data_IF_985090868563
#
_entry.id   IF_985090868563
#
_cell.length_a   1.000
_cell.length_b   1.000
_cell.length_c   1.000
_cell.angle_alpha   90.00
_cell.angle_beta   90.00
_cell.angle_gamma   90.00
#
_symmetry.space_group_name_H-M   'P 1'
#
loop_
_entity.id
_entity.type
_entity.pdbx_description
1 polymer ?
#
# COMPACT_ATOMS: atom_id res chain seq x y z
N UNK A 1 -15.42 15.09 -0.73
CA UNK A 1 -15.60 15.93 -2.62
C UNK A 1 -14.71 16.02 -3.60
N UNK A 2 -13.59 16.15 -3.45
CA UNK A 2 -12.98 15.52 -4.56
C UNK A 2 -12.66 13.77 -4.77
N UNK A 3 -13.27 12.99 -3.51
CA UNK A 3 -13.27 11.46 -3.48
C UNK A 3 -14.11 11.18 -4.51
N UNK A 4 -15.21 12.20 -4.92
CA UNK A 4 -16.51 11.25 -5.70
C UNK A 4 -16.07 11.95 -7.03
N UNK A 5 -15.31 12.93 -7.42
CA UNK A 5 -15.23 13.37 -9.09
C UNK A 5 -14.40 11.89 -9.48
N UNK A 6 -13.49 11.50 -9.02
CA UNK A 6 -12.19 10.71 -9.35
C UNK A 6 -13.08 9.15 -9.89
N UNK A 7 -13.68 9.41 -9.30
CA UNK A 7 -14.82 7.82 -9.69
C UNK A 7 -15.67 7.87 -10.82
N UNK A 8 -16.09 8.72 -11.44
CA UNK A 8 -16.96 9.09 -12.77
C UNK A 8 -16.08 8.90 -14.44
N UNK A 9 -14.89 9.25 -13.89
CA UNK A 9 -14.00 9.16 -15.86
C UNK A 9 -13.41 8.33 -16.04
N UNK A 10 -12.64 7.60 -15.21
CA UNK A 10 -11.85 6.15 -15.58
C UNK A 10 -12.24 4.73 -15.20
N UNK A 11 -13.52 4.52 -14.82
CA UNK A 11 -14.03 3.06 -14.27
C UNK A 11 -13.14 2.53 -13.16
N UNK A 12 -11.92 3.29 -12.48
CA UNK A 12 -11.38 2.93 -11.46
C UNK A 12 -11.40 4.29 -10.47
N UNK A 13 -11.37 3.78 -9.19
CA UNK A 13 -11.95 5.30 -8.27
C UNK A 13 -10.22 5.99 -8.39
N UNK A 14 -9.95 7.39 -8.48
CA UNK A 14 -8.32 7.08 -7.95
C UNK A 14 -7.77 6.95 -6.69
N UNK A 15 -8.50 6.13 -5.65
CA UNK A 15 -8.02 5.54 -4.58
C UNK A 15 -7.96 4.40 -5.34
N UNK A 16 -8.05 3.74 -6.19
CA UNK A 16 -6.89 2.89 -6.57
C UNK A 16 -5.76 2.84 -7.68
N UNK A 17 -5.54 4.27 -8.07
CA UNK A 17 -4.49 4.47 -8.38
C UNK A 17 -3.74 4.95 -7.52
N UNK A 18 -3.70 5.73 -6.33
CA UNK A 18 -3.07 6.02 -5.38
C UNK A 18 -2.59 4.69 -4.43
N UNK A 19 -3.63 4.03 -4.77
CA UNK A 19 -3.02 2.18 -4.00
C UNK A 19 -2.15 1.78 -4.72
N UNK A 20 -2.42 1.69 -6.32
CA UNK A 20 -1.33 0.89 -6.61
C UNK A 20 -0.14 2.22 -6.68
N UNK A 21 0.35 3.07 -6.74
CA UNK A 21 1.60 3.79 -6.29
C UNK A 21 1.94 3.38 -5.08
N UNK A 22 0.92 3.55 -3.76
CA UNK A 22 1.61 3.24 -2.78
C UNK A 22 2.01 1.32 -2.51
N UNK A 23 1.59 0.85 -3.00
CA UNK A 23 1.64 -0.87 -3.62
C UNK A 23 3.45 -0.49 -3.85
N UNK A 24 3.59 0.01 -4.56
CA UNK A 24 4.77 0.18 -5.69
C UNK A 24 6.23 0.50 -4.47
N UNK A 25 6.04 1.75 -3.85
CA UNK A 25 6.81 2.47 -3.03
C UNK A 25 6.81 1.04 -1.87
N UNK A 26 5.54 0.89 -1.51
CA UNK A 26 5.82 -0.08 -0.27
C UNK A 26 6.98 -1.24 -0.88
N UNK A 27 6.74 -1.88 -2.02
CA UNK A 27 6.90 -3.26 -2.20
C UNK A 27 9.03 -3.00 -2.46
N UNK A 28 9.32 -1.51 -2.81
CA UNK A 28 10.36 -1.06 -2.94
C UNK A 28 11.13 -0.32 -1.46
N UNK A 29 10.00 -0.43 -0.30
CA UNK A 29 10.31 0.04 1.07
C UNK A 29 10.65 -1.15 1.72
N UNK A 30 10.27 -2.29 1.17
CA UNK A 30 9.93 -3.51 2.19
C UNK A 30 11.25 -4.42 1.79
N UNK A 31 11.79 -4.11 0.63
CA UNK A 31 13.68 -4.26 0.27
C UNK A 31 14.88 -4.21 1.28
N UNK A 32 14.63 -3.05 1.95
CA UNK A 32 15.28 -2.11 3.10
C UNK A 32 14.68 -3.14 4.15
N UNK A 33 15.70 -4.08 4.87
CA UNK A 33 15.27 -4.43 6.13
C UNK A 33 15.79 -3.82 7.20
N UNK A 34 15.85 -2.84 6.96
CA UNK A 34 16.32 -1.54 8.15
C UNK A 34 15.21 -1.10 8.25
N UNK A 35 13.87 -1.13 7.95
CA UNK A 35 12.69 -0.38 8.35
C UNK A 35 11.44 -1.65 8.88
N UNK A 36 10.82 -1.04 9.65
CA UNK A 36 9.78 -2.17 10.15
C UNK A 36 8.58 -1.81 8.83
N UNK A 37 7.60 -2.90 9.03
CA UNK A 37 6.54 -3.13 8.22
C UNK A 37 5.16 -1.96 8.65
N UNK A 38 5.73 -1.20 9.92
CA UNK A 38 5.17 -0.68 10.93
C UNK A 38 5.55 1.10 10.65
N UNK A 39 6.81 1.17 10.55
CA UNK A 39 7.28 2.41 10.02
C UNK A 39 7.03 2.32 8.71
N UNK A 40 7.36 1.79 7.22
CA UNK A 40 6.74 1.80 6.31
C UNK A 40 5.30 1.97 6.13
N UNK A 41 4.14 1.87 6.82
CA UNK A 41 2.42 2.37 6.84
C UNK A 41 2.57 3.57 7.34
N UNK A 42 2.70 3.72 8.55
CA UNK A 42 3.36 5.27 8.94
C UNK A 42 3.84 6.20 7.71
N UNK A 43 5.07 5.95 7.08
CA UNK A 43 5.65 6.59 6.20
C UNK A 43 4.88 6.73 5.04
N UNK A 44 4.04 5.83 4.90
CA UNK A 44 2.74 5.51 3.33
C UNK A 44 1.46 7.01 3.95
N UNK A 45 1.59 7.38 5.23
CA UNK A 45 0.17 7.44 5.28
C UNK A 45 -0.50 6.94 5.81
N UNK A 46 -0.35 5.87 6.52
CA UNK A 46 -1.54 5.26 7.23
C UNK A 46 -1.66 4.99 8.61
N UNK A 47 -2.82 5.39 9.59
CA UNK A 47 -3.02 5.80 10.55
C UNK A 47 -2.78 4.48 11.01
N UNK A 48 -2.75 3.40 10.69
CA UNK A 48 -3.02 1.94 11.28
C UNK A 48 -2.27 0.93 10.58
N UNK A 49 -0.90 0.20 10.75
CA UNK A 49 0.00 -0.68 10.02
C UNK A 49 -1.14 -2.22 9.52
N UNK A 50 -1.84 -2.61 10.76
CA UNK A 50 -3.19 -3.35 10.10
C UNK A 50 -3.60 -2.51 8.51
N UNK A 51 -4.14 -1.88 8.70
CA UNK A 51 -4.77 -1.24 7.28
C UNK A 51 -3.97 -1.40 6.24
N UNK A 52 -2.73 -1.10 6.48
CA UNK A 52 -1.49 -1.38 5.57
C UNK A 52 -1.24 -2.43 4.97
N UNK A 53 -1.02 -3.72 6.02
CA UNK A 53 -0.95 -4.88 5.76
C UNK A 53 -2.09 -5.92 5.15
N UNK A 54 -3.46 -5.08 5.34
CA UNK A 54 -4.29 -5.67 4.90
C UNK A 54 -4.46 -5.33 3.39
N UNK A 55 -4.53 -4.42 2.95
CA UNK A 55 -4.21 -3.36 1.46
C UNK A 55 -3.14 -4.07 0.81
N UNK A 56 -2.19 -4.20 1.24
CA UNK A 56 -0.83 -4.87 0.84
C UNK A 56 -0.86 -6.51 0.16
N UNK A 57 -2.05 -7.09 1.27
CA UNK A 57 -1.94 -8.52 1.20
C UNK A 57 -3.13 -8.80 0.00
N UNK A 58 -4.29 -8.05 -0.22
CA UNK A 58 -5.35 -7.53 -0.95
C UNK A 58 -4.91 -7.44 -2.41
N UNK A 59 -3.74 -6.63 -2.74
CA UNK A 59 -3.16 -6.08 -4.21
C UNK A 59 -1.74 -7.10 -4.62
N UNK A 60 -1.28 -7.18 -3.64
CA UNK A 60 -0.30 -8.91 -4.06
C UNK A 60 -0.47 -10.07 -3.63
N UNK A 61 -1.22 -10.51 -3.04
CA UNK A 61 -1.40 -11.98 -2.81
C UNK A 61 -1.03 -12.57 -1.38
N UNK A 62 0.21 -11.53 -0.76
CA UNK A 62 0.52 -12.20 0.08
C UNK A 62 1.13 -10.50 1.05
N UNK A 63 1.45 -11.36 2.32
CA UNK A 63 1.68 -9.89 3.71
C UNK A 63 2.91 -9.44 3.11
N UNK A 64 3.12 -7.98 3.51
CA UNK A 64 4.22 -7.51 3.39
C UNK A 64 5.49 -7.99 4.79
N UNK A 65 5.12 -8.79 5.48
CA UNK A 65 6.17 -9.67 6.24
C UNK A 65 6.45 -11.29 5.16
N UNK A 66 5.38 -11.49 4.67
CA UNK A 66 5.89 -12.76 3.73
C UNK A 66 6.29 -12.40 2.75
N UNK A 67 5.98 -11.18 1.78
CA UNK A 67 6.80 -10.75 0.41
C UNK A 67 8.27 -10.20 1.18
N UNK A 68 8.64 -9.93 2.51
CA UNK A 68 9.82 -9.27 2.05
C UNK A 68 10.72 -10.51 3.10
N UNK A 69 10.33 -12.05 3.52
CA UNK A 69 11.03 -12.75 3.19
C UNK A 69 10.86 -13.84 2.20
N UNK A 70 10.59 -13.80 0.99
CA UNK A 70 10.99 -14.04 0.04
C UNK A 70 12.34 -13.24 -0.75
N UNK A 71 12.93 -12.52 -0.02
CA UNK A 71 14.14 -12.05 -0.44
C UNK A 71 14.95 -11.56 0.62
#
# INVERSE_FOLDING_TARGET
>A
YLSGLLRTETGRSAKDHIYGFLIERAKTALLNPSHSVSEIAYTLGFDYPQNFSKLFKSKTGMSPKEFRSQN
#
